data_IF_948355364285
#
_entry.id   IF_948355364285
#
_cell.length_a   1.000
_cell.length_b   1.000
_cell.length_c   1.000
_cell.angle_alpha   90.00
_cell.angle_beta   90.00
_cell.angle_gamma   90.00
#
_symmetry.space_group_name_H-M   'P 1'
#
loop_
_entity.id
_entity.type
_entity.pdbx_description
1 polymer ?
#
# COMPACT_ATOMS: atom_id res chain seq x y z
N UNK A 1 -18.09 -15.92 43.69
CA UNK A 1 -18.06 -14.05 43.66
C UNK A 1 -17.00 -13.49 43.84
N UNK A 2 -16.28 -12.53 42.97
CA UNK A 2 -14.65 -12.05 43.04
C UNK A 2 -14.28 -12.02 42.01
N UNK A 3 -13.95 -11.93 40.49
CA UNK A 3 -14.05 -11.91 39.65
C UNK A 3 -14.45 -10.55 38.49
N UNK A 4 -14.96 -9.43 38.62
CA UNK A 4 -15.37 -8.30 38.47
C UNK A 4 -15.03 -7.10 38.53
N UNK A 5 -14.05 -7.10 39.76
CA UNK A 5 -13.59 -5.40 39.59
C UNK A 5 -12.28 -4.88 39.68
N UNK A 6 -11.14 -6.28 39.42
CA UNK A 6 -9.98 -5.93 38.62
C UNK A 6 -9.84 -5.90 37.20
N UNK A 7 -10.95 -6.45 36.12
CA UNK A 7 -10.68 -5.70 34.96
C UNK A 7 -11.48 -4.06 34.92
N UNK A 8 -12.43 -3.73 35.55
CA UNK A 8 -13.00 -2.34 35.51
C UNK A 8 -12.03 -1.39 35.83
N UNK A 9 -10.71 -1.38 36.94
CA UNK A 9 -10.01 -0.34 37.64
C UNK A 9 -9.00 0.02 36.20
N UNK A 10 -7.91 -1.50 35.97
CA UNK A 10 -7.15 -1.15 34.46
C UNK A 10 -7.86 -0.53 33.35
N UNK A 11 -9.30 -0.88 33.20
CA UNK A 11 -9.52 -0.38 31.94
C UNK A 11 -10.18 0.85 32.02
N UNK A 12 -10.54 1.68 33.35
CA UNK A 12 -10.51 3.21 34.12
C UNK A 12 -9.92 3.48 33.91
N UNK A 13 -8.66 3.13 34.42
CA UNK A 13 -7.40 4.31 34.48
C UNK A 13 -6.58 3.99 33.43
N UNK A 14 -6.62 3.06 32.36
CA UNK A 14 -6.52 3.44 31.06
C UNK A 14 -6.83 4.38 30.46
N UNK A 15 -8.60 4.16 30.18
CA UNK A 15 -9.33 5.13 29.61
C UNK A 15 -8.95 6.91 30.36
N UNK A 16 -8.27 7.08 31.37
CA UNK A 16 -8.13 8.40 31.95
C UNK A 16 -6.78 8.74 31.77
N UNK A 17 -6.01 7.77 31.56
CA UNK A 17 -4.47 8.24 30.85
C UNK A 17 -4.82 8.45 29.27
N UNK A 18 -5.87 8.23 28.91
CA UNK A 18 -5.83 8.63 27.29
C UNK A 18 -6.28 9.74 26.74
N UNK A 19 -6.76 10.34 28.11
CA UNK A 19 -7.69 12.16 27.89
C UNK A 19 -6.48 12.75 28.29
N UNK A 20 -5.15 12.23 28.82
CA UNK A 20 -4.24 13.21 29.00
C UNK A 20 -3.15 13.59 27.89
N UNK A 21 -2.64 12.31 26.83
CA UNK A 21 -1.44 12.41 26.14
C UNK A 21 -1.64 13.39 25.13
N UNK A 22 -1.24 13.79 24.31
CA UNK A 22 -1.29 14.77 22.70
C UNK A 22 -1.17 12.99 22.05
N UNK A 23 -1.59 13.79 20.57
CA UNK A 23 -1.25 12.80 19.61
C UNK A 23 0.15 12.47 18.93
N UNK A 24 0.84 13.59 19.41
CA UNK A 24 2.35 12.90 19.49
C UNK A 24 2.59 12.25 20.31
N UNK A 25 2.76 12.25 21.81
CA UNK A 25 2.34 11.63 22.63
C UNK A 25 2.26 10.27 22.63
N UNK A 26 0.88 9.95 22.02
CA UNK A 26 0.69 8.59 21.93
C UNK A 26 1.04 7.94 21.16
N UNK A 27 1.73 8.66 19.69
CA UNK A 27 2.53 8.13 18.92
C UNK A 27 3.87 7.92 19.32
N UNK A 28 4.27 8.76 19.93
CA UNK A 28 5.33 8.20 20.65
C UNK A 28 5.80 6.58 21.48
N UNK A 29 4.80 6.81 22.46
CA UNK A 29 4.05 5.14 23.35
C UNK A 29 3.91 4.41 22.14
N UNK A 30 3.43 4.62 20.88
CA UNK A 30 2.97 3.38 20.62
C UNK A 30 4.76 3.10 19.76
N UNK A 31 5.17 3.78 19.67
CA UNK A 31 6.24 3.60 18.50
C UNK A 31 7.63 2.69 18.93
N UNK A 32 7.17 3.14 20.70
CA UNK A 32 7.94 1.84 21.81
C UNK A 32 7.91 0.61 21.42
N UNK A 33 6.87 0.26 21.20
CA UNK A 33 6.04 -1.43 20.73
C UNK A 33 6.21 -1.90 19.27
N UNK A 34 6.54 -1.43 18.60
CA UNK A 34 6.62 -1.80 17.66
C UNK A 34 7.64 -2.65 17.33
N UNK A 35 9.06 -2.36 17.55
CA UNK A 35 10.25 -3.49 17.43
C UNK A 35 9.45 -4.85 17.72
N UNK A 36 8.99 -4.74 19.28
CA UNK A 36 8.38 -5.84 19.61
C UNK A 36 7.69 -6.56 18.97
N UNK A 37 6.67 -6.19 18.41
CA UNK A 37 5.80 -6.30 17.44
C UNK A 37 6.36 -6.96 16.48
N UNK A 38 7.09 -6.45 15.91
CA UNK A 38 7.82 -6.63 14.45
C UNK A 38 8.56 -8.05 14.44
N UNK A 39 9.03 -8.03 15.70
CA UNK A 39 9.58 -9.70 16.37
C UNK A 39 8.50 -10.62 16.48
N UNK A 40 7.35 -10.33 16.90
CA UNK A 40 6.68 -11.07 17.05
C UNK A 40 5.94 -11.71 15.52
N UNK A 41 6.04 -10.83 15.18
CA UNK A 41 5.57 -10.71 13.55
C UNK A 41 6.33 -11.84 12.13
N UNK A 42 7.56 -11.11 12.98
CA UNK A 42 8.75 -12.55 12.32
C UNK A 42 8.49 -13.99 12.85
N UNK A 43 8.52 -14.37 14.13
CA UNK A 43 8.06 -15.16 14.64
C UNK A 43 7.57 -16.07 14.22
N UNK A 44 5.66 -15.43 13.97
CA UNK A 44 4.82 -16.06 13.22
C UNK A 44 5.06 -16.30 12.32
N UNK A 45 6.06 -15.51 11.04
CA UNK A 45 6.21 -16.11 9.97
C UNK A 45 6.44 -17.53 9.98
N UNK A 46 7.96 -17.97 11.00
CA UNK A 46 8.60 -18.97 11.38
C UNK A 46 7.60 -20.33 11.32
N UNK A 47 6.96 -19.92 12.13
CA UNK A 47 5.84 -20.64 12.41
C UNK A 47 4.93 -20.78 12.07
N UNK A 48 4.39 -20.16 10.63
CA UNK A 48 3.48 -20.67 9.29
C UNK A 48 3.75 -21.73 8.17
N UNK A 49 2.78 -22.44 8.35
CA UNK A 49 3.16 -23.51 7.32
C UNK A 49 2.74 -22.67 5.85
N UNK A 50 2.11 -21.80 5.73
CA UNK A 50 2.41 -20.60 4.64
C UNK A 50 2.29 -19.28 4.70
N UNK A 51 3.46 -18.35 4.14
CA UNK A 51 3.16 -16.93 4.10
C UNK A 51 3.13 -16.53 3.11
N UNK A 52 2.08 -16.08 2.86
CA UNK A 52 1.12 -15.39 1.69
C UNK A 52 1.37 -13.88 1.23
N UNK A 53 2.57 -13.11 0.54
CA UNK A 53 2.94 -11.90 -0.04
C UNK A 53 1.51 -11.69 -0.80
N UNK A 54 0.74 -10.67 -0.52
CA UNK A 54 -0.64 -10.36 -0.68
C UNK A 54 -0.63 -9.01 -1.63
N UNK A 55 -0.96 -9.18 -2.63
CA UNK A 55 -0.69 -7.81 -3.40
C UNK A 55 -2.35 -7.38 -3.54
N UNK A 56 -2.45 -5.97 -2.49
CA UNK A 56 -3.32 -5.53 -2.06
C UNK A 56 -3.36 -4.28 -2.54
N UNK A 57 -4.72 -3.78 -2.97
CA UNK A 57 -4.98 -1.82 -3.08
C UNK A 57 -4.47 -1.16 -1.71
N UNK A 58 -4.17 0.03 -2.44
CA UNK A 58 -3.99 0.75 -1.03
C UNK A 58 -4.72 1.40 -0.37
N UNK A 59 -6.31 1.17 -0.82
CA UNK A 59 -7.31 1.27 -0.57
C UNK A 59 -7.47 0.83 1.33
N UNK A 60 -8.15 1.67 2.03
CA UNK A 60 -7.83 1.97 3.36
C UNK A 60 -8.78 0.66 4.22
N UNK A 61 -9.97 0.37 3.33
CA UNK A 61 -10.26 -0.68 4.15
C UNK A 61 -10.06 -1.95 3.62
N UNK A 62 -9.03 -2.35 2.93
CA UNK A 62 -8.64 -3.72 2.67
C UNK A 62 -7.61 -4.19 3.62
N UNK A 63 -7.50 -5.25 4.65
CA UNK A 63 -7.17 -5.20 5.99
C UNK A 63 -7.01 -6.34 5.81
N UNK A 64 -5.42 -7.11 6.06
CA UNK A 64 -5.14 -8.56 6.81
C UNK A 64 -4.73 -8.55 7.95
N UNK A 65 -5.28 -10.38 8.13
CA UNK A 65 -4.85 -10.28 9.75
C UNK A 65 -3.41 -9.98 9.64
N UNK A 66 -3.30 -9.76 11.16
CA UNK A 66 -1.64 -9.63 11.65
C UNK A 66 -1.27 -11.25 12.18
N UNK A 67 -2.02 -11.78 12.91
CA UNK A 67 -1.98 -13.24 13.15
C UNK A 67 -1.81 -14.38 11.97
N UNK A 68 -1.44 -15.23 12.67
CA UNK A 68 -2.07 -16.72 12.02
C UNK A 68 -3.12 -16.88 11.63
N UNK A 69 -3.92 -17.12 10.54
CA UNK A 69 -5.00 -17.25 10.31
C UNK A 69 -5.04 -18.62 9.72
N UNK A 70 -6.22 -19.90 10.23
CA UNK A 70 -6.23 -21.31 10.48
C UNK A 70 -7.18 -21.25 9.00
N UNK A 71 -6.45 -21.97 7.92
CA UNK A 71 -7.45 -22.39 7.15
C UNK A 71 -7.16 -24.05 6.97
N UNK A 72 -8.60 -24.73 5.70
CA UNK A 72 -8.36 -26.17 5.72
C UNK A 72 -7.81 -26.53 4.66
N UNK A 73 -6.57 -27.19 4.59
CA UNK A 73 -5.50 -27.81 3.92
C UNK A 73 -6.48 -28.58 2.94
N UNK A 74 -6.62 -27.99 1.66
CA UNK A 74 -7.18 -28.75 0.05
C UNK A 74 -6.33 -30.26 0.23
N UNK A 75 -5.14 -30.59 0.64
CA UNK A 75 -4.47 -31.87 0.39
C UNK A 75 -5.05 -32.89 1.32
N UNK A 76 -5.53 -32.65 2.44
CA UNK A 76 -6.05 -33.33 3.08
C UNK A 76 -7.38 -33.07 4.38
N UNK A 77 -8.29 -33.65 3.83
CA UNK A 77 -9.51 -33.87 4.98
C UNK A 77 -10.00 -33.73 6.08
N UNK A 78 -9.08 -33.67 7.14
CA UNK A 78 -9.11 -32.90 8.14
C UNK A 78 -7.87 -32.29 8.40
N UNK A 79 -7.06 -31.59 7.43
CA UNK A 79 -5.32 -30.93 7.51
C UNK A 79 -6.28 -29.30 7.75
N UNK A 80 -5.51 -29.19 8.59
CA UNK A 80 -5.07 -27.04 8.91
C UNK A 80 -4.27 -27.14 8.39
N UNK A 81 -4.31 -25.46 7.69
CA UNK A 81 -2.54 -24.95 7.59
C UNK A 81 -2.80 -23.39 9.03
N UNK A 82 -1.54 -22.97 8.83
CA UNK A 82 -1.07 -21.66 9.25
C UNK A 82 -0.79 -20.65 8.24
N UNK A 83 -1.75 -19.87 8.03
CA UNK A 83 -1.17 -18.96 7.29
C UNK A 83 -1.07 -17.70 7.37
N UNK A 84 0.40 -17.12 7.31
CA UNK A 84 0.48 -15.63 7.44
C UNK A 84 0.27 -14.75 6.10
N UNK A 85 -0.33 -13.80 6.15
CA UNK A 85 -0.95 -12.68 5.40
C UNK A 85 0.22 -11.71 5.41
N UNK A 86 0.96 -11.34 4.61
CA UNK A 86 2.04 -10.26 4.34
C UNK A 86 1.75 -9.21 2.95
N UNK A 87 1.22 -8.16 3.34
CA UNK A 87 -0.04 -6.86 2.68
C UNK A 87 1.64 -6.15 1.63
N UNK A 88 1.43 -5.90 0.74
CA UNK A 88 2.20 -5.67 -0.39
C UNK A 88 1.01 -4.71 -1.22
N UNK A 89 1.08 -3.46 -0.57
CA UNK A 89 0.15 -2.30 -1.35
C UNK A 89 0.69 -2.06 -2.73
N UNK A 90 -0.32 -2.02 -3.46
CA UNK A 90 -0.43 -1.41 -5.04
C UNK A 90 -1.31 -0.49 -5.42
N UNK A 91 -0.78 1.01 -6.23
CA UNK A 91 -1.52 1.52 -6.63
C UNK A 91 -2.83 0.90 -7.44
N UNK A 92 -4.09 1.14 -7.35
CA UNK A 92 -5.32 0.52 -7.57
C UNK A 92 -5.15 -0.94 -7.97
N UNK A 93 -4.44 -1.67 -7.26
CA UNK A 93 -4.60 -3.38 -7.35
C UNK A 93 -3.64 -3.36 -8.46
N UNK A 94 -2.58 -2.60 -9.04
CA UNK A 94 -1.71 -3.08 -10.01
C UNK A 94 -1.01 -4.11 -9.78
N UNK A 95 0.25 -4.13 -10.70
CA UNK A 95 1.47 -5.49 -10.34
C UNK A 95 2.55 -4.65 -9.71
N UNK A 96 3.68 -4.87 -9.09
CA UNK A 96 4.73 -4.41 -8.43
C UNK A 96 5.74 -4.12 -8.82
N UNK A 97 6.35 -3.38 -9.14
CA UNK A 97 7.39 -3.29 -9.94
C UNK A 97 8.40 -4.55 -9.38
N UNK A 98 9.03 -5.53 -10.70
CA UNK A 98 9.83 -6.49 -10.16
C UNK A 98 11.08 -6.51 -8.98
N UNK A 99 11.80 -5.39 -9.05
CA UNK A 99 12.85 -4.98 -7.77
C UNK A 99 12.40 -5.02 -6.40
N UNK A 100 10.96 -4.47 -6.36
CA UNK A 100 10.44 -4.57 -5.29
C UNK A 100 10.08 -5.60 -4.59
N UNK A 101 9.60 -6.45 -5.83
CA UNK A 101 8.76 -7.77 -5.41
C UNK A 101 9.92 -8.68 -5.11
N UNK A 102 11.24 -8.39 -5.59
CA UNK A 102 12.70 -9.27 -5.24
C UNK A 102 13.08 -9.10 -3.95
N UNK A 103 12.99 -7.82 -3.77
CA UNK A 103 13.74 -7.50 -2.39
C UNK A 103 12.90 -7.52 -1.17
N UNK A 104 11.59 -7.97 -1.37
CA UNK A 104 10.40 -8.54 -0.33
C UNK A 104 10.41 -9.79 0.20
N UNK A 105 10.32 -10.49 -1.31
CA UNK A 105 10.69 -11.88 -1.39
C UNK A 105 12.32 -11.98 -0.55
N UNK A 106 13.08 -11.10 -0.64
CA UNK A 106 14.14 -12.13 -0.05
C UNK A 106 14.33 -11.56 1.31
N UNK A 107 13.78 -10.83 1.70
CA UNK A 107 13.50 -10.41 3.25
C UNK A 107 13.03 -11.82 4.01
N UNK A 108 11.51 -11.46 3.55
CA UNK A 108 10.68 -12.57 3.94
C UNK A 108 11.67 -13.68 3.82
N UNK A 109 12.28 -14.61 2.82
CA UNK A 109 13.38 -15.83 2.87
C UNK A 109 13.62 -15.81 4.04
N UNK A 110 14.81 -14.79 4.61
CA UNK A 110 15.25 -14.48 5.72
C UNK A 110 14.41 -14.88 6.78
N UNK A 111 13.64 -14.74 7.15
CA UNK A 111 12.75 -15.04 8.21
C UNK A 111 12.28 -16.72 8.38
N UNK A 112 11.43 -16.87 6.96
CA UNK A 112 11.11 -17.96 6.64
C UNK A 112 12.16 -19.34 6.58
N UNK A 113 13.48 -19.44 6.15
CA UNK A 113 14.17 -20.24 5.51
C UNK A 113 13.50 -21.42 4.62
N UNK A 114 12.45 -21.28 4.24
CA UNK A 114 11.82 -22.54 3.60
C UNK A 114 11.16 -21.88 2.57
N UNK A 115 12.13 -21.71 1.27
CA UNK A 115 11.25 -21.39 0.28
C UNK A 115 9.69 -21.77 -0.58
N UNK A 116 9.40 -23.04 -0.48
CA UNK A 116 8.37 -23.61 -0.31
C UNK A 116 6.96 -23.13 0.18
N UNK A 117 7.65 -22.67 1.65
CA UNK A 117 6.40 -21.45 2.11
C UNK A 117 5.84 -20.16 1.75
N UNK A 118 6.40 -19.74 0.87
CA UNK A 118 6.49 -18.25 0.04
C UNK A 118 5.36 -18.47 -1.26
N UNK A 119 4.29 -18.32 -0.47
CA UNK A 119 3.08 -17.64 -1.98
C UNK A 119 3.04 -16.54 -2.30
N UNK A 120 2.34 -16.37 -3.18
CA UNK A 120 1.24 -14.64 -3.60
C UNK A 120 0.04 -15.37 -3.61
N UNK A 121 -0.34 -13.88 -3.44
CA UNK A 121 -2.15 -14.01 -3.77
C UNK A 121 -2.36 -12.58 -4.12
N UNK A 122 -2.58 -12.50 -5.50
CA UNK A 122 -3.60 -11.19 -6.24
C UNK A 122 -4.77 -11.08 -5.32
N UNK A 123 -5.16 -9.42 -5.23
CA UNK A 123 -6.68 -9.00 -4.65
C UNK A 123 -7.33 -8.29 -5.79
N UNK A 124 -8.78 -8.06 -6.07
CA UNK A 124 -9.24 -7.30 -6.38
C UNK A 124 -9.97 -6.65 -5.10
N UNK A 125 -10.74 -6.03 -4.53
CA UNK A 125 -12.06 -5.68 -3.57
C UNK A 125 -12.61 -4.89 -4.32
N UNK A 126 -13.61 -4.84 -3.55
CA UNK A 126 -15.17 -4.48 -3.74
C UNK A 126 -16.04 -4.74 -2.58
N UNK A 127 -17.07 -3.71 -2.30
CA UNK A 127 -18.51 -3.82 -1.70
C UNK A 127 -19.34 -5.42 -1.46
N UNK A 128 -19.86 -5.78 -0.62
CA UNK A 128 -20.85 -6.77 -1.07
C UNK A 128 -21.49 -7.12 -2.18
N UNK A 129 -22.30 -6.19 -2.30
CA UNK A 129 -22.88 -5.74 -3.16
C UNK A 129 -22.37 -6.05 -4.61
N UNK A 130 -21.18 -5.60 -5.17
CA UNK A 130 -20.53 -5.02 -6.22
C UNK A 130 -19.90 -7.03 -6.53
N UNK A 131 -19.27 -7.39 -5.09
CA UNK A 131 -19.15 -8.92 -5.29
C UNK A 131 -20.01 -9.85 -5.12
N UNK A 132 -21.15 -9.65 -4.84
CA UNK A 132 -22.19 -10.92 -4.85
C UNK A 132 -22.90 -10.81 -6.30
N UNK A 133 -22.84 -10.00 -6.99
CA UNK A 133 -22.93 -9.96 -8.72
C UNK A 133 -21.79 -10.98 -9.06
N UNK A 134 -20.59 -11.07 -9.10
CA UNK A 134 -19.86 -11.57 -10.17
C UNK A 134 -20.06 -13.38 -10.25
N UNK A 135 -20.70 -13.83 -9.00
CA UNK A 135 -21.19 -15.03 -8.63
C UNK A 135 -22.47 -15.79 -9.96
N UNK A 136 -22.99 -14.22 -10.73
CA UNK A 136 -23.96 -14.92 -11.07
C UNK A 136 -24.06 -14.42 -12.49
N UNK A 137 -23.13 -13.70 -13.07
CA UNK A 137 -23.15 -12.91 -14.40
C UNK A 137 -22.28 -13.51 -14.76
N UNK A 138 -21.82 -14.56 -16.12
CA UNK A 138 -20.59 -14.63 -16.52
C UNK A 138 -20.37 -13.68 -18.02
N UNK A 139 -21.11 -12.67 -17.81
CA UNK A 139 -21.20 -11.61 -19.45
C UNK A 139 -21.80 -10.64 -18.91
N UNK A 140 -21.74 -9.83 -17.86
CA UNK A 140 -22.46 -8.03 -18.01
C UNK A 140 -21.36 -7.31 -17.55
N UNK A 141 -21.28 -5.62 -18.50
CA UNK A 141 -20.21 -5.20 -18.38
C UNK A 141 -20.98 -3.83 -17.39
N UNK A 142 -21.53 -4.39 -16.55
CA UNK A 142 -22.86 -3.34 -15.63
C UNK A 142 -22.49 -3.05 -14.31
N UNK A 143 -21.18 -4.38 -14.06
CA UNK A 143 -21.26 -4.09 -12.04
C UNK A 143 -20.39 -4.16 -11.99
N UNK A 144 -19.38 -3.29 -11.81
CA UNK A 144 -17.60 -3.00 -11.95
C UNK A 144 -17.13 -2.75 -10.34
N UNK A 145 -16.80 -3.79 -9.91
CA UNK A 145 -15.61 -3.35 -8.65
C UNK A 145 -14.69 -2.96 -9.51
N UNK A 146 -14.62 -1.35 -8.26
CA UNK A 146 -13.99 -0.39 -8.53
C UNK A 146 -13.22 0.35 -7.41
N UNK A 147 -12.08 0.29 -7.46
CA UNK A 147 -11.03 1.21 -6.64
C UNK A 147 -11.60 2.50 -6.69
N UNK A 148 -11.44 3.90 -5.79
CA UNK A 148 -11.95 5.12 -6.03
C UNK A 148 -10.79 5.70 -7.11
N UNK A 149 -9.13 5.20 -7.14
CA UNK A 149 -7.91 5.81 -7.94
C UNK A 149 -8.83 5.20 -9.47
N UNK A 150 -8.80 4.07 -9.35
CA UNK A 150 -9.88 3.73 -10.88
C UNK A 150 -10.75 4.08 -11.84
N UNK A 151 -11.76 4.79 -10.41
CA UNK A 151 -13.08 5.32 -10.70
C UNK A 151 -12.23 6.81 -11.76
N UNK A 152 -11.15 7.48 -10.96
CA UNK A 152 -10.96 8.56 -11.42
C UNK A 152 -9.86 8.55 -12.64
N UNK A 153 -8.94 7.52 -13.00
CA UNK A 153 -8.58 6.83 -14.21
C UNK A 153 -9.20 6.82 -15.18
N UNK A 154 -10.32 6.33 -14.77
CA UNK A 154 -11.15 5.72 -16.02
C UNK A 154 -12.12 6.94 -16.67
N UNK A 155 -12.39 8.24 -15.92
CA UNK A 155 -12.71 9.79 -16.30
C UNK A 155 -11.70 9.92 -17.43
N UNK A 156 -10.81 9.29 -17.47
CA UNK A 156 -9.29 10.02 -18.67
C UNK A 156 -8.97 8.88 -19.05
N UNK A 157 -9.60 7.93 -19.35
CA UNK A 157 -9.61 6.47 -20.30
C UNK A 157 -8.58 6.59 -21.86
N UNK A 158 -9.22 7.56 -22.45
CA UNK A 158 -8.64 7.77 -23.83
C UNK A 158 -7.96 8.44 -23.41
N UNK A 159 -7.28 9.52 -23.09
CA UNK A 159 -5.96 10.09 -22.74
C UNK A 159 -4.87 9.26 -21.89
N UNK A 160 -5.23 8.35 -20.98
CA UNK A 160 -4.37 7.55 -20.51
C UNK A 160 -3.86 6.15 -21.33
N UNK A 161 -4.98 5.92 -22.37
CA UNK A 161 -4.44 5.17 -22.94
C UNK A 161 -3.42 5.68 -24.61
N UNK A 162 -3.53 6.39 -24.88
CA UNK A 162 -2.55 6.92 -25.60
C UNK A 162 -1.10 7.26 -25.00
N UNK A 163 -1.23 8.03 -23.89
CA UNK A 163 -0.33 7.92 -22.69
C UNK A 163 0.69 6.39 -22.77
N UNK A 164 0.08 5.56 -22.27
CA UNK A 164 0.39 4.32 -22.37
C UNK A 164 1.00 3.55 -23.60
N UNK A 165 0.77 4.09 -24.68
CA UNK A 165 1.17 3.44 -25.29
C UNK A 165 2.27 4.55 -26.12
N UNK A 166 2.05 5.35 -25.83
CA UNK A 166 3.29 6.24 -26.45
C UNK A 166 4.79 5.74 -24.91
N UNK A 167 4.32 5.55 -23.79
CA UNK A 167 5.53 5.23 -22.86
C UNK A 167 5.64 4.09 -23.34
N UNK A 168 5.06 3.00 -23.42
CA UNK A 168 5.41 1.67 -23.68
C UNK A 168 6.39 1.47 -25.14
N UNK A 169 5.65 2.66 -26.41
CA UNK A 169 7.01 2.20 -27.75
C UNK A 169 8.05 3.15 -27.12
N UNK A 170 7.85 4.00 -25.97
CA UNK A 170 9.00 4.86 -25.69
C UNK A 170 10.23 4.47 -24.60
N UNK A 171 9.97 3.59 -24.08
CA UNK A 171 10.62 2.30 -23.26
C UNK A 171 11.27 1.19 -24.22
N UNK A 172 10.68 0.44 -24.94
CA UNK A 172 11.22 -0.58 -26.00
C UNK A 172 12.33 0.40 -26.94
N UNK A 173 12.34 1.28 -27.02
CA UNK A 173 13.04 2.10 -27.65
C UNK A 173 14.20 2.05 -26.89
N UNK A 174 14.19 2.36 -25.64
CA UNK A 174 15.25 2.83 -24.64
C UNK A 174 15.84 1.47 -24.06
N UNK A 175 15.12 0.68 -24.07
CA UNK A 175 15.92 -1.07 -23.32
C UNK A 175 16.55 -1.02 -24.81
N UNK A 176 16.11 -1.08 -26.14
CA UNK A 176 16.90 -1.91 -27.06
C UNK A 176 18.23 -0.86 -27.38
N UNK A 177 18.03 0.35 -27.06
CA UNK A 177 19.62 1.10 -27.22
C UNK A 177 20.58 1.43 -26.18
N UNK A 178 19.51 0.72 -25.03
CA UNK A 178 20.60 0.77 -23.83
C UNK A 178 21.47 -0.64 -23.11
N UNK A 179 21.56 -1.51 -24.35
CA UNK A 179 21.90 -3.14 -24.03
C UNK A 179 21.37 -3.91 -22.93
N UNK A 180 20.04 -3.47 -22.84
CA UNK A 180 19.56 -4.55 -21.46
C UNK A 180 19.30 -3.39 -20.36
N UNK A 181 19.54 -2.19 -20.19
CA UNK A 181 18.97 -1.33 -18.69
C UNK A 181 18.07 -1.44 -18.63
N UNK A 182 17.26 -1.71 -17.44
CA UNK A 182 15.58 -1.57 -17.19
C UNK A 182 15.23 -0.20 -17.01
N UNK A 183 15.08 0.39 -18.56
CA UNK A 183 14.74 1.22 -18.12
C UNK A 183 13.13 1.75 -18.27
N UNK A 184 13.00 2.57 -16.38
CA UNK A 184 11.75 2.67 -15.75
C UNK A 184 10.98 4.49 -16.16
N UNK A 185 10.05 4.82 -16.61
CA UNK A 185 9.55 6.11 -16.58
C UNK A 185 8.97 6.80 -15.71
N UNK A 186 8.44 6.11 -14.80
CA UNK A 186 8.10 6.78 -13.41
C UNK A 186 9.37 6.64 -12.54
N UNK A 187 10.77 6.45 -12.68
CA UNK A 187 11.93 6.23 -11.84
C UNK A 187 12.26 7.52 -12.29
N UNK A 188 12.27 7.95 -13.71
CA UNK A 188 12.87 9.19 -13.99
C UNK A 188 12.79 10.70 -13.31
N UNK A 189 13.48 11.47 -12.83
CA UNK A 189 13.21 12.53 -12.85
C UNK A 189 12.43 13.68 -13.97
N UNK A 190 11.18 14.42 -13.99
CA UNK A 190 10.62 14.83 -14.77
C UNK A 190 11.05 15.84 -15.62
N UNK A 191 12.04 16.82 -14.64
CA UNK A 191 12.93 17.20 -16.11
C UNK A 191 13.64 16.42 -17.30
N UNK A 192 14.53 15.58 -16.74
CA UNK A 192 14.99 14.56 -17.49
C UNK A 192 14.53 13.86 -18.50
N UNK A 193 13.47 13.43 -18.13
CA UNK A 193 12.00 12.49 -18.94
C UNK A 193 11.71 13.87 -20.17
N UNK A 194 11.34 15.23 -19.87
CA UNK A 194 11.14 16.48 -20.56
C UNK A 194 12.00 16.56 -21.59
N UNK A 195 13.08 16.02 -21.29
CA UNK A 195 14.42 16.51 -22.34
C UNK A 195 14.07 15.19 -23.28
N UNK A 196 14.18 14.22 -22.84
CA UNK A 196 14.48 12.68 -23.36
C UNK A 196 13.28 12.56 -24.24
N UNK A 197 11.78 12.71 -23.73
CA UNK A 197 10.53 12.62 -24.49
C UNK A 197 9.44 13.67 -24.10
N UNK A 198 10.01 14.57 -24.94
CA UNK A 198 8.80 16.02 -24.47
C UNK A 198 7.75 15.81 -25.41
N UNK A 199 7.37 15.17 -26.01
CA UNK A 199 6.11 14.35 -26.48
C UNK A 199 5.33 14.27 -25.46
N UNK A 200 5.46 13.04 -24.59
CA UNK A 200 5.38 12.68 -23.10
C UNK A 200 5.08 13.51 -22.34
N UNK A 201 5.98 14.42 -22.16
CA UNK A 201 5.37 15.32 -21.01
C UNK A 201 4.21 16.20 -21.56
N UNK A 202 4.33 16.94 -22.89
CA UNK A 202 3.51 17.57 -23.26
C UNK A 202 2.47 17.03 -22.77
N UNK A 203 1.51 15.85 -23.29
CA UNK A 203 0.53 14.51 -22.54
C UNK A 203 0.19 14.78 -21.22
N UNK A 204 1.30 14.37 -20.64
CA UNK A 204 1.53 14.50 -19.19
C UNK A 204 1.32 16.08 -18.45
N UNK A 205 1.34 16.64 -19.35
CA UNK A 205 1.10 18.62 -18.55
C UNK A 205 -0.38 18.66 -18.96
N UNK A 206 -0.91 18.45 -20.20
CA UNK A 206 -2.17 18.54 -20.67
C UNK A 206 -3.12 17.79 -19.58
N UNK A 207 -3.04 16.45 -19.49
CA UNK A 207 -3.64 15.87 -17.93
C UNK A 207 -3.56 16.32 -17.23
N UNK A 208 -2.10 16.53 -15.89
CA UNK A 208 -2.35 17.32 -15.09
C UNK A 208 -3.15 18.91 -14.81
N UNK A 209 -3.21 19.54 -15.99
CA UNK A 209 -3.98 20.72 -15.95
C UNK A 209 -5.30 20.73 -16.31
N UNK A 210 -5.31 19.35 -17.19
CA UNK A 210 -7.11 19.29 -16.83
C UNK A 210 -7.66 18.53 -16.12
N UNK A 211 -6.98 18.07 -14.69
CA UNK A 211 -7.33 17.39 -13.73
C UNK A 211 -8.30 17.76 -12.74
N UNK A 212 -7.46 19.38 -12.87
CA UNK A 212 -7.87 20.51 -11.71
C UNK A 212 -7.18 21.95 -11.58
N UNK A 213 -7.68 22.48 -10.71
CA UNK A 213 -6.68 23.91 -10.24
C UNK A 213 -5.83 23.65 -9.74
N UNK A 214 -4.58 24.49 -9.46
CA UNK A 214 -3.32 24.75 -8.60
C UNK A 214 -3.81 23.59 -7.37
N UNK A 215 -2.79 23.09 -6.91
CA UNK A 215 -3.21 22.35 -5.64
C UNK A 215 -4.43 21.13 -5.58
N UNK A 216 -4.43 20.90 -6.48
CA UNK A 216 -5.57 19.87 -6.80
C UNK A 216 -5.78 18.92 -8.29
N UNK A 217 -4.39 19.39 -8.95
CA UNK A 217 -4.36 18.08 -9.92
C UNK A 217 -3.48 16.83 -9.47
N UNK A 218 -4.08 16.13 -10.41
CA UNK A 218 -3.42 14.69 -10.34
C UNK A 218 -1.39 15.04 -10.77
N UNK A 219 -0.90 14.99 -9.85
CA UNK A 219 0.32 15.02 -10.07
C UNK A 219 1.16 14.13 -10.82
N UNK A 220 1.80 15.03 -11.71
CA UNK A 220 2.48 14.13 -13.24
C UNK A 220 3.36 12.95 -12.85
N UNK A 221 4.05 12.52 -12.03
CA UNK A 221 4.32 11.42 -11.53
C UNK A 221 3.13 10.38 -11.43
N UNK A 222 2.15 10.47 -10.46
CA UNK A 222 1.06 9.66 -10.62
C UNK A 222 0.16 9.56 -12.02
N UNK A 223 0.51 10.32 -12.51
CA UNK A 223 -0.16 9.88 -14.26
C UNK A 223 0.72 8.92 -14.85
N UNK A 224 2.13 9.22 -15.20
CA UNK A 224 3.07 8.51 -15.75
C UNK A 224 3.46 7.02 -15.10
N UNK A 225 2.69 7.35 -13.63
CA UNK A 225 3.14 5.92 -13.17
C UNK A 225 2.04 4.86 -13.25
N UNK A 226 0.58 5.49 -13.23
CA UNK A 226 -0.60 4.52 -13.61
C UNK A 226 -0.77 4.05 -15.07
N UNK A 227 -0.11 5.14 -16.13
CA UNK A 227 0.04 4.76 -17.28
C UNK A 227 0.95 3.70 -17.68
N UNK A 228 1.67 3.67 -17.30
CA UNK A 228 3.10 2.70 -17.23
C UNK A 228 2.96 1.30 -16.92
N UNK A 229 2.23 1.65 -15.31
CA UNK A 229 2.32 0.21 -14.32
C UNK A 229 0.89 -0.35 -14.43
N UNK A 230 -0.32 0.17 -14.78
CA UNK A 230 -1.28 -0.29 -14.85
C UNK A 230 -1.21 -1.09 -16.04
N UNK A 231 -1.61 -2.75 -16.12
CA UNK A 231 -1.91 -3.66 -16.70
C UNK A 231 -3.18 -3.58 -17.59
N UNK A 232 -3.98 -2.94 -16.73
CA UNK A 232 -4.99 -2.21 -17.90
C UNK A 232 -5.78 -1.18 -17.23
N UNK A 233 -5.81 0.53 -17.96
CA UNK A 233 -6.84 0.92 -16.93
C UNK A 233 -8.03 0.58 -17.05
N UNK A 234 -8.68 -0.31 -17.67
CA UNK A 234 -9.82 -0.82 -17.48
C UNK A 234 -10.49 -0.95 -15.96
N UNK A 235 -11.36 -0.70 -15.73
CA UNK A 235 -12.03 -1.57 -14.16
C UNK A 235 -12.24 -2.69 -14.11
N UNK A 236 -12.66 -3.20 -14.91
CA UNK A 236 -12.82 -5.22 -14.99
C UNK A 236 -11.30 -6.10 -15.00
N UNK A 237 -10.98 -7.15 -14.55
CA UNK A 237 -10.51 -7.92 -14.74
C UNK A 237 -8.90 -7.81 -14.64
N UNK A 238 -8.43 -6.89 -13.69
CA UNK A 238 -6.85 -6.89 -13.56
C UNK A 238 -6.22 -7.58 -13.02
N UNK A 239 -6.72 -8.10 -11.48
CA UNK A 239 -6.29 -9.31 -10.95
C UNK A 239 -6.18 -10.51 -12.13
N UNK A 240 -6.38 -10.92 -13.18
CA UNK A 240 -6.22 -11.78 -14.03
C UNK A 240 -5.10 -11.60 -14.64
N UNK A 241 -4.70 -9.82 -15.45
CA UNK A 241 -3.54 -9.26 -16.06
C UNK A 241 -2.11 -9.03 -14.68
N UNK A 242 -2.66 -8.64 -13.26
CA UNK A 242 -1.49 -8.82 -12.47
C UNK A 242 -1.06 -10.03 -11.66
N UNK A 243 -1.80 -11.10 -11.61
CA UNK A 243 -1.93 -12.62 -11.75
C UNK A 243 -0.69 -13.44 -12.47
N UNK A 244 -0.93 -12.95 -13.76
CA UNK A 244 -0.40 -13.25 -15.07
C UNK A 244 1.15 -12.77 -15.38
N UNK A 245 1.67 -11.19 -14.53
CA UNK A 245 2.57 -10.64 -14.73
C UNK A 245 3.38 -11.06 -13.59
N UNK A 246 2.61 -11.54 -12.50
CA UNK A 246 3.39 -11.95 -11.27
C UNK A 246 4.21 -13.68 -11.62
N UNK A 247 3.46 -14.13 -12.54
CA UNK A 247 3.75 -15.15 -13.08
C UNK A 247 4.71 -15.15 -13.83
N UNK A 248 4.50 -14.48 -14.86
CA UNK A 248 6.20 -13.67 -15.43
C UNK A 248 7.00 -13.69 -14.86
N UNK A 249 7.05 -12.61 -13.48
CA UNK A 249 8.06 -11.92 -12.61
C UNK A 249 8.63 -13.75 -12.47
N UNK A 250 8.00 -14.61 -11.83
CA UNK A 250 8.39 -15.58 -10.79
C UNK A 250 9.20 -16.64 -12.12
N UNK A 251 8.98 -16.46 -13.36
CA UNK A 251 9.75 -17.25 -14.29
C UNK A 251 11.35 -16.60 -14.26
N UNK A 252 11.75 -15.68 -14.30
CA UNK A 252 12.46 -15.25 -14.18
C UNK A 252 13.98 -15.34 -13.47
N UNK A 253 14.88 -15.51 -14.09
CA UNK A 253 16.62 -16.13 -13.40
C UNK A 253 16.74 -15.76 -11.92
N UNK A 254 16.18 -14.99 -11.33
CA UNK A 254 16.51 -14.38 -9.84
C UNK A 254 15.51 -14.39 -9.50
N UNK A 255 14.73 -15.33 -9.51
CA UNK A 255 13.00 -15.91 -8.78
C UNK A 255 13.16 -17.42 -8.83
N UNK A 256 14.06 -18.15 -9.47
CA UNK A 256 14.19 -19.64 -9.36
C UNK A 256 14.18 -20.45 -8.49
N UNK A 257 14.93 -19.39 -7.23
CA UNK A 257 14.88 -20.30 -5.84
C UNK A 257 13.38 -20.71 -5.14
N UNK A 258 12.07 -20.03 -5.59
CA UNK A 258 10.53 -20.25 -5.29
C UNK A 258 10.08 -20.32 -6.85
N UNK A 259 10.05 -20.04 -7.86
CA UNK A 259 9.44 -20.45 -8.99
C UNK A 259 8.68 -22.03 -8.99
N UNK A 260 9.33 -22.60 -8.46
CA UNK A 260 8.88 -24.27 -8.70
C UNK A 260 7.97 -24.47 -7.40
N UNK A 261 7.64 -24.19 -6.89
CA UNK A 261 7.00 -23.73 -5.38
C UNK A 261 5.75 -22.62 -5.27
N UNK A 262 6.53 -21.58 -5.48
CA UNK A 262 5.59 -20.47 -5.56
C UNK A 262 4.13 -20.42 -6.21
N UNK A 263 2.90 -20.83 -5.56
CA UNK A 263 1.88 -20.46 -6.21
C UNK A 263 1.44 -19.39 -6.38
N UNK A 264 0.52 -18.67 -7.43
CA UNK A 264 -0.23 -17.52 -7.86
C UNK A 264 -1.48 -17.31 -7.61
N UNK A 265 -2.53 -17.48 -6.27
CA UNK A 265 -3.18 -17.81 -5.89
C UNK A 265 -4.18 -15.87 -6.75
N UNK A 266 -5.21 -15.84 -6.85
CA UNK A 266 -6.10 -14.84 -6.68
C UNK A 266 -8.04 -15.04 -6.02
N UNK A 267 -7.80 -14.12 -5.50
CA UNK A 267 -9.23 -13.75 -4.83
C UNK A 267 -10.20 -12.49 -5.50
N UNK A 268 -10.94 -12.31 -4.24
CA UNK A 268 -11.70 -10.97 -4.23
C UNK A 268 -12.33 -11.06 -3.12
N UNK A 269 -11.94 -9.58 -2.35
CA UNK A 269 -11.56 -9.01 -1.03
C UNK A 269 -12.82 -8.15 -0.61
N UNK A 270 -13.92 -8.77 -0.07
CA UNK A 270 -14.93 -8.37 0.15
C UNK A 270 -14.80 -7.17 1.69
N UNK A 271 -14.70 -5.81 1.45
CA UNK A 271 -14.48 -5.18 2.61
C UNK A 271 -15.34 -4.61 3.11
N UNK A 272 -16.38 -4.81 3.07
CA UNK A 272 -17.60 -5.06 4.32
C UNK A 272 -17.56 -5.62 5.06
N UNK A 273 -17.40 -7.35 4.26
CA UNK A 273 -17.47 -8.52 5.13
C UNK A 273 -16.25 -9.23 5.33
N UNK A 274 -15.45 -8.44 4.93
CA UNK A 274 -14.03 -8.27 5.36
C UNK A 274 -13.70 -10.15 5.69
N UNK A 275 -13.79 -10.36 3.84
CA UNK A 275 -13.57 -12.00 3.55
C UNK A 275 -12.54 -11.88 2.16
N UNK A 276 -12.14 -13.51 2.04
CA UNK A 276 -11.72 -13.38 0.93
C UNK A 276 -12.46 -14.54 0.04
N UNK A 277 -13.12 -13.88 -1.15
CA UNK A 277 -13.69 -14.67 -2.01
C UNK A 277 -12.89 -15.67 -3.43
N UNK A 278 -12.35 -16.63 -2.99
CA UNK A 278 -11.62 -17.22 -3.79
C UNK A 278 -12.56 -17.82 -5.09
N UNK A 279 -12.24 -17.24 -6.48
CA UNK A 279 -13.04 -17.72 -7.51
C UNK A 279 -12.45 -19.34 -7.81
N UNK A 280 -13.57 -20.01 -8.36
CA UNK A 280 -13.17 -21.44 -8.72
C UNK A 280 -12.43 -21.97 -9.60
N UNK A 281 -11.91 -21.15 -10.69
CA UNK A 281 -11.00 -21.59 -11.48
C UNK A 281 -9.50 -21.67 -10.86
N UNK A 282 -9.53 -20.73 -9.41
CA UNK A 282 -8.18 -20.27 -9.01
C UNK A 282 -8.03 -20.83 -7.83
N UNK A 283 -8.99 -21.93 -6.85
CA UNK A 283 -9.26 -21.97 -5.50
C UNK A 283 -8.20 -22.96 -5.09
N UNK A 284 -7.16 -22.57 -4.01
CA UNK A 284 -6.07 -22.97 -3.73
C UNK A 284 -5.60 -23.30 -2.71
N UNK A 285 -5.91 -22.29 -1.91
CA UNK A 285 -5.84 -21.82 -0.65
C UNK A 285 -7.19 -21.91 0.51
N UNK A 286 -6.89 -23.31 0.58
CA UNK A 286 -7.97 -24.55 1.25
C UNK A 286 -9.00 -24.57 0.38
N UNK A 287 -9.92 -25.57 0.34
CA UNK A 287 -11.04 -26.42 0.04
C UNK A 287 -12.04 -25.08 -0.08
N UNK A 288 -12.32 -24.06 0.57
CA UNK A 288 -13.15 -23.27 0.35
C UNK A 288 -13.10 -22.18 -0.22
N UNK A 289 -14.10 -21.79 -0.65
CA UNK A 289 -14.72 -20.70 -2.28
C UNK A 289 -14.51 -19.23 -0.72
N UNK A 290 -14.76 -19.64 0.01
CA UNK A 290 -14.94 -18.10 1.28
C UNK A 290 -14.17 -18.45 2.24
N UNK A 291 -12.88 -17.73 2.98
CA UNK A 291 -12.24 -17.16 3.66
C UNK A 291 -12.44 -16.33 4.84
N UNK A 292 -13.48 -16.38 6.14
CA UNK A 292 -13.38 -15.34 7.00
C UNK A 292 -11.86 -14.68 7.38
N UNK A 293 -11.94 -13.25 7.50
CA UNK A 293 -10.53 -12.80 8.26
C UNK A 293 -10.42 -12.32 9.58
N UNK A 294 -11.72 -12.74 10.22
CA UNK A 294 -12.30 -12.23 11.79
C UNK A 294 -12.04 -10.86 12.30
N UNK A 295 -12.20 -9.93 11.37
CA UNK A 295 -12.54 -8.92 11.76
C UNK A 295 -13.72 -8.56 11.90
N UNK A 296 -14.77 -7.35 12.40
CA UNK A 296 -15.95 -6.75 12.14
C UNK A 296 -16.24 -6.36 11.02
N UNK A 297 -17.66 -6.91 10.95
CA UNK A 297 -17.92 -6.10 9.68
C UNK A 297 -18.20 -4.39 9.64
N UNK A 298 -18.23 -4.19 8.27
CA UNK A 298 -18.57 -2.93 8.15
C UNK A 298 -19.71 -2.53 6.72
N UNK A 299 -20.61 -1.24 7.42
CA UNK A 299 -21.59 -1.20 6.25
C UNK A 299 -21.11 0.40 5.47
N UNK A 300 -19.63 0.89 5.69
CA UNK A 300 -18.90 2.30 5.13
C UNK A 300 -18.64 1.62 3.65
N UNK A 301 -18.74 2.17 2.84
CA UNK A 301 -18.60 2.10 1.08
C UNK A 301 -17.89 3.71 0.69
N UNK A 302 -17.47 4.09 1.55
CA UNK A 302 -16.18 5.23 1.33
C UNK A 302 -14.91 4.66 2.42
N UNK A 303 -14.05 5.07 1.54
CA UNK A 303 -12.57 5.63 2.23
C UNK A 303 -12.55 6.73 3.50
N UNK A 304 -12.45 6.09 4.40
CA UNK A 304 -12.06 7.73 5.27
C UNK A 304 -11.22 7.34 6.64
N UNK A 305 -9.62 7.25 6.12
CA UNK A 305 -8.64 7.42 6.76
C UNK A 305 -8.24 8.54 7.54
N UNK A 306 -7.77 8.66 9.00
CA UNK A 306 -6.91 9.61 9.45
C UNK A 306 -5.41 9.91 8.94
N UNK A 307 -4.71 8.65 8.67
CA UNK A 307 -3.40 8.89 8.18
C UNK A 307 -3.13 8.42 6.88
N UNK A 308 -2.32 8.88 5.97
CA UNK A 308 -1.84 8.61 5.26
C UNK A 308 -0.13 7.28 5.34
N UNK A 309 -0.10 6.41 5.25
CA UNK A 309 1.36 5.91 5.77
C UNK A 309 2.17 5.21 4.48
N UNK A 310 3.10 5.88 4.60
CA UNK A 310 4.27 5.64 3.42
C UNK A 310 5.19 4.73 3.76
N UNK A 311 5.41 3.72 3.88
CA UNK A 311 6.63 2.33 3.96
C UNK A 311 7.67 3.32 2.75
N UNK A 312 9.04 3.30 3.51
CA UNK A 312 10.18 3.50 2.72
C UNK A 312 11.32 2.38 3.12
N UNK A 313 11.55 1.37 2.55
CA UNK A 313 12.26 0.60 2.55
C UNK A 313 11.85 -1.23 2.77
N UNK A 314 12.46 -2.03 2.66
CA UNK A 314 12.52 -3.30 1.81
C UNK A 314 11.78 -3.90 3.22
N UNK A 315 12.23 -3.70 4.52
CA UNK A 315 12.10 -4.83 5.85
C UNK A 315 10.89 -4.27 6.30
N UNK A 316 10.67 -2.46 6.47
CA UNK A 316 9.21 -2.31 6.64
C UNK A 316 8.05 -2.54 5.89
N UNK A 317 8.09 -2.83 4.15
CA UNK A 317 7.04 -3.15 3.22
C UNK A 317 6.59 -4.54 3.77
N UNK A 318 7.19 -5.46 4.09
CA UNK A 318 7.29 -6.89 4.58
C UNK A 318 6.32 -7.00 5.88
N UNK A 319 5.91 -5.53 6.91
CA UNK A 319 4.93 -6.41 7.68
C UNK A 319 4.06 -5.20 7.59
N UNK A 320 2.67 -5.75 8.11
CA UNK A 320 1.54 -4.69 8.60
C UNK A 320 1.38 -3.48 9.18
N UNK A 321 0.77 -2.58 8.75
CA UNK A 321 0.69 -1.25 9.36
C UNK A 321 0.20 -1.17 10.69
N UNK A 322 -0.62 -2.31 10.77
CA UNK A 322 -0.23 -2.78 12.66
C UNK A 322 0.23 -3.09 13.43
N UNK A 323 1.34 -3.63 12.44
CA UNK A 323 2.57 -4.19 12.97
C UNK A 323 3.57 -3.01 13.13
N UNK A 324 3.45 -1.82 12.30
CA UNK A 324 4.78 -1.03 12.33
C UNK A 324 4.03 0.49 12.88
N UNK A 325 2.83 0.73 13.55
CA UNK A 325 2.00 1.85 13.90
C UNK A 325 1.41 0.84 14.39
N UNK A 326 0.48 1.11 16.37
CA UNK A 326 -0.56 0.85 16.82
C UNK A 326 -1.51 1.31 16.14
N UNK A 327 -3.16 1.36 16.30
CA UNK A 327 -4.08 2.38 15.89
C UNK A 327 -3.54 4.08 16.65
N UNK A 328 -2.49 4.51 15.91
CA UNK A 328 -1.81 5.92 15.88
C UNK A 328 -2.86 6.41 16.06
N UNK A 329 -3.27 7.12 17.55
CA UNK A 329 -4.10 7.91 18.38
C UNK A 329 -5.59 7.28 18.63
N UNK A 330 -5.89 7.49 19.76
CA UNK A 330 -7.06 6.50 20.04
C UNK A 330 -8.22 7.26 20.29
N UNK A 331 -8.30 7.87 19.52
CA UNK A 331 -9.52 8.42 19.13
C UNK A 331 -10.84 7.69 18.82
N UNK A 332 -11.31 7.37 20.07
CA UNK A 332 -12.11 6.06 20.86
C UNK A 332 -11.46 4.80 20.54
N UNK A 333 -11.71 4.18 21.44
CA UNK A 333 -11.96 2.61 21.27
C UNK A 333 -13.14 1.79 20.44
N UNK A 334 -13.49 2.84 19.30
CA UNK A 334 -14.54 2.94 18.47
C UNK A 334 -13.76 3.25 17.03
N UNK A 335 -12.67 4.15 16.48
CA UNK A 335 -11.82 4.26 15.38
C UNK A 335 -11.63 3.08 15.12
N UNK A 336 -11.73 2.35 13.98
CA UNK A 336 -11.18 0.76 13.70
C UNK A 336 -9.67 1.38 13.18
N UNK A 337 -8.69 0.29 13.95
CA UNK A 337 -7.56 -0.18 13.50
C UNK A 337 -7.11 -0.05 12.21
N UNK A 338 -7.93 -0.24 11.42
CA UNK A 338 -8.37 -0.92 9.39
C UNK A 338 -8.57 -0.20 9.43
N UNK A 339 -8.57 1.37 8.90
CA UNK A 339 -8.75 2.14 8.56
C UNK A 339 -7.08 3.21 8.09
N UNK A 340 -6.56 2.95 7.41
CA UNK A 340 -4.95 3.47 6.77
C UNK A 340 -5.40 3.52 5.42
N UNK A 341 -4.86 4.60 4.61
CA UNK A 341 -4.24 4.21 3.20
C UNK A 341 -2.36 4.09 3.16
N UNK A 342 -2.22 2.96 2.98
CA UNK A 342 -1.05 2.58 2.63
C UNK A 342 0.03 2.57 1.45
N UNK A 343 0.69 3.48 1.09
CA UNK A 343 1.49 3.11 0.04
C UNK A 343 3.07 2.70 0.55
N UNK A 344 3.69 2.44 -0.67
CA UNK A 344 5.40 1.62 -0.29
C UNK A 344 6.67 2.26 -1.26
N UNK A 345 7.60 2.94 -0.87
CA UNK A 345 8.71 2.64 -2.01
C UNK A 345 10.13 2.02 -1.16
N UNK A 346 11.00 1.17 -1.91
CA UNK A 346 11.83 0.18 -2.05
C UNK A 346 13.01 0.39 -1.37
N UNK A 347 13.60 1.48 -2.82
CA UNK A 347 14.80 1.69 -3.04
C UNK A 347 15.74 3.23 -2.24
N UNK A 348 16.56 3.53 -1.87
CA UNK A 348 16.90 4.89 -1.27
C UNK A 348 17.30 5.71 -2.51
N UNK A 349 16.13 6.19 -3.15
CA UNK A 349 16.45 6.79 -3.99
C UNK A 349 15.51 7.87 -4.23
N UNK A 350 15.92 9.31 -4.61
CA UNK A 350 14.43 10.38 -4.76
C UNK A 350 13.68 10.19 -5.50
N UNK A 351 13.44 9.58 -6.58
CA UNK A 351 12.23 8.96 -7.97
C UNK A 351 11.70 7.92 -7.15
N UNK A 352 12.39 6.93 -6.36
CA UNK A 352 11.47 5.92 -6.15
C UNK A 352 10.56 6.58 -4.25
N UNK A 353 11.07 7.24 -3.74
CA UNK A 353 10.67 8.08 -2.60
C UNK A 353 9.12 8.86 -3.20
N UNK A 354 9.97 10.09 -4.20
CA UNK A 354 8.27 10.98 -4.91
C UNK A 354 7.44 9.32 -5.72
N UNK A 355 7.80 8.44 -6.44
CA UNK A 355 6.92 7.28 -6.29
C UNK A 355 5.49 7.12 -5.71
N UNK A 356 6.36 6.39 -4.25
CA UNK A 356 5.05 6.65 -3.13
C UNK A 356 4.48 7.81 -2.82
N UNK A 357 5.27 9.15 -2.72
CA UNK A 357 4.54 10.05 -2.46
C UNK A 357 3.60 10.37 -3.48
N UNK A 358 3.66 10.14 -4.93
CA UNK A 358 2.40 10.36 -6.05
C UNK A 358 1.39 9.13 -5.23
N UNK A 359 1.26 8.14 -5.17
CA UNK A 359 0.57 7.54 -4.61
C UNK A 359 -0.13 8.02 -3.43
N UNK A 360 0.68 8.42 -2.02
CA UNK A 360 0.07 9.14 -1.10
C UNK A 360 -0.86 10.40 -1.64
N UNK A 361 0.03 11.05 -2.77
CA UNK A 361 -1.05 12.57 -3.27
C UNK A 361 -2.19 12.18 -3.34
N UNK A 362 -2.71 11.23 -3.74
CA UNK A 362 -4.20 11.00 -4.48
C UNK A 362 -4.79 11.21 -3.16
N UNK A 363 -4.76 10.11 -1.96
CA UNK A 363 -5.59 10.27 -0.53
C UNK A 363 -6.05 11.78 -0.37
N UNK A 364 -4.76 12.18 -0.33
CA UNK A 364 -4.46 14.05 -0.17
C UNK A 364 -5.07 15.00 -0.97
N UNK A 365 -5.04 14.85 -2.56
CA UNK A 365 -5.83 15.35 -3.48
C UNK A 365 -7.35 14.81 -2.79
N UNK A 366 -7.71 13.89 -2.58
CA UNK A 366 -9.06 13.46 -2.42
C UNK A 366 -9.80 14.22 -1.43
N UNK A 367 -9.18 14.76 -0.15
CA UNK A 367 -9.24 14.85 0.62
C UNK A 367 -9.86 16.68 0.69
N UNK A 368 -8.90 17.13 -0.45
CA UNK A 368 -9.28 18.53 -0.91
C UNK A 368 -10.19 18.65 -2.17
N UNK A 369 -10.16 17.88 -2.99
CA UNK A 369 -11.00 18.22 -4.31
C UNK A 369 -11.04 16.72 -5.02
N UNK A 370 -12.00 16.73 -6.36
CA UNK A 370 -12.82 16.94 -6.41
C UNK A 370 -14.28 16.66 -6.21
N UNK A 371 -14.58 15.89 -5.03
CA UNK A 371 -15.92 15.35 -4.52
C UNK A 371 -15.95 16.64 -3.45
N UNK A 372 -16.19 17.77 -3.49
CA UNK A 372 -16.63 18.36 -1.82
C UNK A 372 -17.41 17.94 -0.99
N UNK A 373 -18.54 16.94 -1.50
CA UNK A 373 -19.48 16.82 -0.96
C UNK A 373 -19.00 14.97 -0.84
N UNK A 374 -18.15 14.48 -1.03
CA UNK A 374 -17.72 13.06 -0.87
C UNK A 374 -16.83 13.02 0.15
N UNK A 375 -17.86 11.42 1.43
CA UNK A 375 -16.72 11.40 2.50
C UNK A 375 -15.91 10.94 2.52
N UNK A 376 -14.98 10.87 1.36
CA UNK A 376 -13.85 10.12 1.31
C UNK A 376 -12.74 11.13 1.91
N UNK A 377 -11.96 10.40 2.75
CA UNK A 377 -10.66 11.33 3.68
C UNK A 377 -11.02 12.16 4.31
N UNK A 378 -12.20 12.49 4.02
CA UNK A 378 -12.64 13.93 5.54
C UNK A 378 -11.46 13.70 6.40
N UNK A 379 -11.89 12.88 7.22
CA UNK A 379 -11.36 12.83 8.64
C UNK A 379 -9.30 12.84 8.51
N UNK A 380 -8.80 12.58 7.10
CA UNK A 380 -7.43 12.86 7.26
C UNK A 380 -6.95 14.18 7.76
N UNK A 381 -6.01 13.31 8.55
CA UNK A 381 -5.41 14.58 9.82
C UNK A 381 -3.53 14.40 9.09
N UNK A 382 -2.57 13.34 9.17
CA UNK A 382 -1.48 13.13 8.95
C UNK A 382 -0.83 12.36 7.50
N UNK A 383 0.28 12.46 7.93
CA UNK A 383 1.21 11.95 6.79
C UNK A 383 2.27 11.30 7.23
N UNK A 384 2.30 9.47 7.70
CA UNK A 384 3.35 9.34 7.97
C UNK A 384 4.24 8.81 7.24
N UNK A 385 5.78 8.87 7.17
CA UNK A 385 6.46 8.29 6.49
C UNK A 385 7.82 7.20 7.36
N UNK A 386 7.30 5.82 7.48
CA UNK A 386 8.01 5.13 7.98
C UNK A 386 9.05 5.04 7.03
N UNK A 387 10.49 5.13 7.61
CA UNK A 387 11.92 4.55 6.93
C UNK A 387 12.93 3.19 7.90
N UNK A 388 12.98 2.57 6.88
CA UNK A 388 13.66 1.00 7.26
C UNK A 388 14.97 1.91 8.12
N UNK A 389 15.57 2.94 7.81
CA UNK A 389 17.04 3.01 8.34
C UNK A 389 17.20 4.89 7.78
N UNK A 390 18.32 5.39 8.55
CA UNK A 390 19.14 6.49 8.63
C UNK A 390 19.31 7.28 6.98
N UNK A 391 19.46 6.10 6.14
CA UNK A 391 19.74 6.00 5.07
C UNK A 391 18.53 6.88 3.68
N UNK A 392 17.31 5.89 4.34
CA UNK A 392 15.84 6.26 3.95
C UNK A 392 15.63 7.92 4.22
N UNK A 393 15.90 7.74 5.83
CA UNK A 393 15.40 8.94 5.95
C UNK A 393 16.29 10.32 4.98
N UNK A 394 17.42 10.28 4.69
CA UNK A 394 18.71 11.26 4.35
C UNK A 394 17.72 11.59 2.68
N UNK A 395 17.26 10.48 2.15
CA UNK A 395 16.57 10.48 1.12
C UNK A 395 15.22 11.16 0.90
N UNK A 396 14.08 10.87 2.24
CA UNK A 396 13.10 11.67 2.27
C UNK A 396 13.79 13.05 2.80
N UNK A 397 14.88 13.72 3.14
CA UNK A 397 14.46 15.00 3.41
C UNK A 397 15.82 15.38 2.38
N UNK A 398 16.53 14.87 1.62
CA UNK A 398 16.93 15.66 -0.01
C UNK A 398 15.87 15.55 -0.51
N UNK A 399 14.56 14.85 -0.68
CA UNK A 399 13.52 15.00 -1.48
C UNK A 399 12.48 15.84 -1.54
N UNK A 400 12.24 16.55 -0.18
CA UNK A 400 11.71 17.68 0.08
C UNK A 400 12.37 18.97 -0.04
N UNK A 401 13.87 18.92 -0.74
CA UNK A 401 14.33 20.16 -1.20
C UNK A 401 14.24 20.12 -3.06
N UNK A 402 14.03 18.86 -3.29
CA UNK A 402 13.57 18.58 -5.25
C UNK A 402 13.14 19.79 -5.52
N UNK A 403 13.47 19.88 -6.77
CA UNK A 403 12.00 21.39 -7.52
C UNK A 403 11.28 20.56 -7.59
N UNK A 404 10.90 19.05 -8.27
CA UNK A 404 9.98 18.21 -8.45
C UNK A 404 8.79 17.87 -7.01
N UNK A 405 9.20 17.76 -5.86
CA UNK A 405 8.33 17.96 -4.89
C UNK A 405 7.96 19.49 -4.66
N UNK A 406 8.70 20.55 -4.82
CA UNK A 406 8.28 22.27 -4.62
C UNK A 406 6.89 22.59 -5.17
N UNK A 407 7.32 21.94 -6.53
CA UNK A 407 6.15 22.71 -7.89
C UNK A 407 4.93 21.48 -7.77
N UNK A 408 5.01 20.16 -7.46
CA UNK A 408 3.73 19.18 -7.68
C UNK A 408 3.16 18.85 -6.62
N UNK A 409 3.76 18.33 -5.56
CA UNK A 409 3.67 18.01 -4.12
C UNK A 409 3.03 19.42 -3.46
N UNK A 410 3.98 20.35 -2.43
CA UNK A 410 4.22 21.08 -1.75
C UNK A 410 2.83 21.95 -1.92
N UNK A 411 2.08 22.55 -2.64
CA UNK A 411 1.11 23.13 -3.11
C UNK A 411 -0.16 22.74 -1.93
N UNK A 412 -0.37 21.25 -2.85
CA UNK A 412 -1.35 19.86 -2.46
C UNK A 412 -1.30 20.02 -0.75
N UNK A 413 0.11 19.83 -0.30
CA UNK A 413 0.30 19.05 1.49
C UNK A 413 0.09 20.61 2.12
N UNK A 414 0.24 21.50 1.51
CA UNK A 414 -0.28 22.80 2.06
C UNK A 414 -1.64 22.93 2.16
N UNK A 415 -2.01 22.94 1.44
CA UNK A 415 -4.24 22.87 1.46
C UNK A 415 -4.44 22.19 2.66
N UNK A 416 -3.88 21.02 2.72
CA UNK A 416 -4.05 20.10 3.97
C UNK A 416 -3.96 20.33 5.63
N UNK A 417 -3.23 21.67 5.50
CA UNK A 417 -2.75 21.81 6.88
C UNK A 417 -2.14 20.19 7.88
N UNK A 418 -1.35 19.59 6.89
CA UNK A 418 -1.63 18.44 7.55
C UNK A 418 0.37 18.18 7.83
N UNK A 419 0.16 17.97 9.10
CA UNK A 419 1.79 17.09 9.17
C UNK A 419 2.41 16.14 8.78
N UNK A 420 3.83 16.41 8.03
CA UNK A 420 4.28 14.91 8.08
C UNK A 420 5.17 14.46 8.60
N UNK A 421 5.36 12.86 9.44
CA UNK A 421 6.35 12.65 9.97
C UNK A 421 7.23 11.80 9.81
N UNK A 422 8.25 12.07 10.06
CA UNK A 422 9.22 10.73 9.80
C UNK A 422 9.68 9.84 10.36
N UNK A 423 9.64 9.04 10.48
CA UNK A 423 10.21 7.46 11.67
C UNK A 423 10.92 6.77 11.19
N UNK A 424 11.88 6.93 11.83
CA UNK A 424 12.97 5.89 11.36
C UNK A 424 13.14 4.50 12.44
N UNK A 425 13.27 3.64 12.41
CA UNK A 425 12.58 2.32 12.65
C UNK A 425 14.11 1.69 13.06
N UNK A 426 15.34 2.19 12.77
CA UNK A 426 17.16 1.93 12.65
C UNK A 426 17.43 2.60 14.11
N UNK A 427 17.65 1.80 15.59
CA UNK A 427 18.36 2.04 16.43
C UNK A 427 18.40 0.76 16.80
N UNK A 428 19.33 -0.26 16.65
CA UNK A 428 19.83 -1.41 17.28
C UNK A 428 21.23 -1.43 17.38
N UNK A 429 21.68 -0.77 17.80
CA UNK A 429 22.38 -1.32 18.81
C UNK A 429 23.52 -0.40 20.09
N UNK A 430 23.41 -0.75 21.25
CA UNK A 430 23.75 -0.04 22.33
C UNK A 430 22.86 0.87 22.80
N UNK A 431 21.86 0.57 24.03
CA UNK A 431 20.84 1.63 25.09
C UNK A 431 19.68 0.92 25.23
N UNK A 432 19.05 -0.21 24.84
CA UNK A 432 17.66 -0.21 24.77
C UNK A 432 16.66 0.43 25.22
N UNK A 433 16.92 1.67 25.53
CA UNK A 433 16.14 2.79 26.21
C UNK A 433 16.02 4.06 25.77
N UNK A 434 16.40 3.85 24.33
CA UNK A 434 15.85 5.44 23.80
C UNK A 434 15.17 5.24 22.21
N UNK A 435 13.82 5.61 22.47
CA UNK A 435 12.92 5.97 20.97
C UNK A 435 13.60 5.84 20.10
N UNK A 436 12.64 5.58 18.79
CA UNK A 436 12.54 5.81 17.20
C UNK A 436 12.20 7.30 17.82
N UNK A 437 13.03 8.07 16.66
CA UNK A 437 13.21 9.99 16.49
C UNK A 437 12.27 10.21 15.63
N UNK A 438 11.20 10.74 16.44
CA UNK A 438 10.12 11.63 15.35
C UNK A 438 10.99 12.34 15.33
N UNK A 439 10.74 13.12 13.76
CA UNK A 439 11.02 14.04 13.19
C UNK A 439 10.08 14.62 12.20
N UNK A 440 9.12 15.63 13.01
CA UNK A 440 8.25 16.46 12.47
C UNK A 440 8.78 17.79 11.39
N UNK A 441 8.87 17.53 9.99
CA UNK A 441 8.57 18.62 9.08
C UNK A 441 7.73 19.27 9.34
N UNK A 442 7.79 20.45 9.61
CA UNK A 442 6.21 21.57 9.87
C UNK A 442 6.53 22.38 7.96
N UNK A 443 6.11 22.19 7.18
CA UNK A 443 6.04 22.27 6.24
C UNK A 443 6.25 23.99 5.69
N UNK A 444 6.11 25.08 6.93
CA UNK A 444 5.38 25.71 6.93
C UNK A 444 6.78 26.80 7.21
N UNK A 445 7.71 26.09 7.73
CA UNK A 445 9.02 26.45 8.49
C UNK A 445 10.10 26.77 7.52
N UNK A 446 9.90 26.15 6.24
CA UNK A 446 11.09 25.91 5.27
C UNK A 446 10.72 27.21 3.89
N UNK A 447 9.81 27.59 4.01
CA UNK A 447 9.81 28.94 3.19
C UNK A 447 10.53 30.38 3.84
N UNK A 448 11.66 29.54 4.43
CA UNK A 448 12.54 31.36 4.83
C UNK A 448 13.44 30.83 4.60
N UNK A 449 14.42 31.03 3.61
CA UNK A 449 15.41 31.91 3.03
C UNK A 449 15.27 32.34 1.96
#
# INVERSE_FOLDING_TARGET
MGNSHYKSENEQLIAHLAEKLTPEQLIEQDLEDVVSRMRQYKQLATQADEVIITIICCDSRVVLPQSLVTVPDANSSHGVKKVLFVPFPTIGGGAPSRSRFKLVKDELLKWVKDPSKLKVLVTQHGDTAELSHLGLTQNNDSVRISCGLRKVFNSYLAQFLVLKSHLEAWVDSQNKSLNHQTFVPDRCGLAELGALCPDIMLEVNKLHEASGPIGQRIPKRLIIRTAYRDASPNLEGNEEAVARRMRTILTESEHQNIYRYCSVYMANYDHQKKELIFNNHYSRLGDKRLLPLDFPERDETFQDPEYVVILFGQVVISYPTAVLLPSLCGIGRNVPTDNVFRTVASEPTISTFMCGLAEASYAVSHHVHPHPDDNNFRSLKRVIIVCDSQKYVDVVKAAFQDDEYREEYLPMFLLMATPIDIINLNRTNKSLNKLASLSTVNLLGQVSN
#
